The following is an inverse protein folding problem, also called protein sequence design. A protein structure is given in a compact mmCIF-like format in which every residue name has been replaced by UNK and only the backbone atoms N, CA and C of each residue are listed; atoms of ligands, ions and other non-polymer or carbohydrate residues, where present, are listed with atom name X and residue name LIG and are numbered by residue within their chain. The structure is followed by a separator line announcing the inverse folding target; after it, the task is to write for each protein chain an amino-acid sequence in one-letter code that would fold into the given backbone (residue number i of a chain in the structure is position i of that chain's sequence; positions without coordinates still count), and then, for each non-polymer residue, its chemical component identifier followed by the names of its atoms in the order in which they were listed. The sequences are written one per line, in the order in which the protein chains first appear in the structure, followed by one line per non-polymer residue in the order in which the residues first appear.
data_IF_505171686104
#
_entry.id   IF_505171686104
#
_cell.length_a   1.000
_cell.length_b   1.000
_cell.length_c   1.000
_cell.angle_alpha   90.00
_cell.angle_beta   90.00
_cell.angle_gamma   90.00
#
_symmetry.space_group_name_H-M   'P 1'
#
loop_
_entity.id
_entity.type
_entity.pdbx_description
1 polymer ?
#
# COMPACT_ATOMS: atom_id res chain seq x y z
N UNK A 1 15.14 -12.71 33.78
CA UNK A 1 14.51 -12.61 33.00
C UNK A 1 13.77 -12.12 34.71
N UNK A 2 13.01 -11.13 34.12
CA UNK A 2 12.17 -10.18 35.14
C UNK A 2 10.36 -11.14 34.59
N UNK A 3 10.01 -11.31 36.08
CA UNK A 3 8.39 -11.71 36.04
C UNK A 3 7.62 -11.00 36.12
N UNK A 4 6.50 -11.32 35.33
CA UNK A 4 5.36 -9.99 35.58
C UNK A 4 5.25 -9.23 36.50
N UNK A 5 5.09 -10.52 37.63
CA UNK A 5 4.57 -10.46 39.55
C UNK A 5 5.95 -9.36 39.93
N UNK A 6 6.81 -9.49 39.57
CA UNK A 6 7.97 -8.45 39.90
C UNK A 6 7.43 -7.07 39.45
N UNK A 7 7.05 -7.06 38.65
CA UNK A 7 6.71 -5.45 37.92
C UNK A 7 5.04 -4.91 38.83
N UNK A 8 4.35 -5.70 39.57
CA UNK A 8 2.95 -4.95 40.24
C UNK A 8 2.12 -4.89 39.38
N UNK A 9 1.85 -5.63 38.22
CA UNK A 9 0.92 -5.45 36.92
C UNK A 9 -0.68 -5.92 37.54
N UNK A 10 -1.47 -5.60 37.18
CA UNK A 10 -2.88 -6.34 37.49
C UNK A 10 -2.91 -7.18 36.09
N UNK A 11 -3.87 -8.21 36.40
CA UNK A 11 -4.02 -9.15 35.29
C UNK A 11 -5.21 -8.22 34.44
N UNK A 12 -5.60 -8.43 32.83
CA UNK A 12 -6.08 -8.16 32.14
C UNK A 12 -7.46 -8.87 31.81
N UNK A 13 -8.54 -8.78 32.07
CA UNK A 13 -9.03 -9.66 31.04
C UNK A 13 -8.62 -10.31 29.67
N UNK A 14 -9.19 -11.34 29.29
CA UNK A 14 -9.13 -12.26 27.67
C UNK A 14 -9.42 -11.58 27.06
N UNK A 15 -8.43 -11.37 25.53
CA UNK A 15 -8.63 -10.59 24.48
C UNK A 15 -8.72 -11.21 23.15
N UNK A 16 -9.32 -10.79 22.35
CA UNK A 16 -8.84 -12.08 21.05
C UNK A 16 -10.21 -12.68 21.57
N UNK A 17 -10.60 -12.95 19.97
CA UNK A 17 -11.42 -14.63 19.80
C UNK A 17 -10.65 -15.93 20.21
N UNK A 18 -11.52 -16.75 21.46
CA UNK A 18 -10.95 -18.03 22.50
C UNK A 18 -10.36 -19.07 20.83
N UNK A 19 -10.83 -19.02 19.81
CA UNK A 19 -10.63 -20.03 18.41
C UNK A 19 -8.62 -18.97 17.37
N UNK A 20 -8.76 -18.11 17.84
CA UNK A 20 -7.40 -17.54 17.16
C UNK A 20 -6.21 -17.83 17.93
N UNK A 21 -5.33 -17.52 16.47
CA UNK A 21 -3.73 -17.50 16.93
C UNK A 21 -3.49 -16.47 18.14
N UNK A 22 -4.10 -15.66 17.62
CA UNK A 22 -3.70 -14.27 18.90
C UNK A 22 -4.80 -14.07 20.01
N UNK A 23 -5.26 -15.03 20.42
CA UNK A 23 -6.46 -15.04 21.63
C UNK A 23 -5.69 -15.27 22.83
N UNK A 24 -5.69 -13.94 23.62
CA UNK A 24 -4.64 -13.67 25.11
C UNK A 24 -5.49 -14.26 26.21
N UNK A 25 -5.52 -15.75 27.28
CA UNK A 25 -6.67 -15.47 28.14
C UNK A 25 -6.48 -14.88 29.35
N UNK A 26 -6.00 -14.13 29.21
CA UNK A 26 -4.99 -13.38 30.48
C UNK A 26 -4.10 -12.24 30.07
N UNK A 27 -3.81 -11.46 30.49
CA UNK A 27 -2.84 -10.48 30.22
C UNK A 27 -2.11 -9.66 31.51
N UNK A 28 -1.65 -8.67 31.46
CA UNK A 28 -1.24 -7.47 32.59
C UNK A 28 -1.09 -6.54 32.05
N UNK A 29 -1.43 -5.68 33.08
CA UNK A 29 -1.60 -4.49 32.92
C UNK A 29 -0.48 -3.71 32.74
N UNK A 30 0.28 -2.55 31.84
CA UNK A 30 1.46 -1.92 32.02
C UNK A 30 1.50 -0.32 32.51
N UNK A 31 2.27 0.30 32.67
CA UNK A 31 2.19 1.85 33.32
C UNK A 31 2.49 2.15 32.03
N UNK A 32 1.33 2.47 31.39
CA UNK A 32 1.41 2.94 29.90
C UNK A 32 1.51 4.12 29.67
N UNK A 33 1.67 5.05 30.55
CA UNK A 33 2.22 6.56 31.01
C UNK A 33 3.39 6.44 30.96
N UNK A 34 4.30 5.82 31.02
CA UNK A 34 5.76 5.95 31.28
C UNK A 34 5.79 5.90 29.33
N UNK A 35 5.20 5.58 28.81
CA UNK A 35 5.34 6.15 27.02
C UNK A 35 5.47 7.19 26.66
N UNK A 36 4.49 8.09 27.48
CA UNK A 36 4.66 9.54 27.04
C UNK A 36 5.70 10.01 27.64
N UNK A 37 6.88 9.32 28.14
CA UNK A 37 8.56 9.89 28.28
C UNK A 37 9.57 9.06 27.31
N UNK A 38 9.22 8.16 26.54
CA UNK A 38 9.85 7.84 25.95
C UNK A 38 9.95 8.58 24.04
N UNK A 39 10.88 8.96 23.67
CA UNK A 39 11.20 9.77 22.44
C UNK A 39 10.36 9.34 21.32
N UNK A 40 9.70 9.65 20.34
CA UNK A 40 9.09 9.43 19.50
C UNK A 40 10.06 8.15 18.29
N UNK A 41 11.46 8.74 18.27
CA UNK A 41 12.30 8.14 17.48
C UNK A 41 12.74 6.47 17.98
N UNK A 42 12.77 6.61 19.40
CA UNK A 42 13.10 5.18 20.05
C UNK A 42 11.51 4.15 19.97
N UNK A 43 10.48 5.15 20.03
CA UNK A 43 9.22 4.27 19.58
C UNK A 43 9.21 3.58 18.63
N UNK A 44 9.14 4.48 17.47
CA UNK A 44 9.42 3.99 16.38
C UNK A 44 9.81 2.42 15.77
N UNK A 45 11.32 2.86 16.46
CA UNK A 45 12.49 2.00 16.47
C UNK A 45 11.68 0.67 16.66
N UNK A 46 11.65 0.65 17.67
CA UNK A 46 10.77 -0.99 18.34
C UNK A 46 9.47 -1.40 18.18
N UNK A 47 8.69 -0.25 17.50
CA UNK A 47 7.78 -0.54 16.27
C UNK A 47 8.13 -1.38 14.96
N UNK A 48 9.56 -1.17 14.68
CA UNK A 48 9.76 -1.11 13.68
C UNK A 48 10.26 -3.03 13.52
N UNK A 49 10.95 -3.05 14.51
CA UNK A 49 11.52 -4.08 15.20
C UNK A 49 10.45 -5.07 15.26
N UNK A 50 9.43 -4.89 15.90
CA UNK A 50 8.49 -5.70 16.45
C UNK A 50 8.03 -5.89 15.02
N UNK A 51 7.33 -5.10 14.19
CA UNK A 51 5.95 -5.13 13.21
C UNK A 51 7.14 -6.06 11.90
N UNK A 52 8.72 -6.11 11.95
CA UNK A 52 9.55 -6.63 10.81
C UNK A 52 9.92 -8.12 11.40
N UNK A 53 9.70 -8.54 12.84
CA UNK A 53 9.73 -9.59 14.07
C UNK A 53 9.11 -10.98 13.24
N UNK A 54 9.25 -11.93 14.01
CA UNK A 54 8.36 -13.33 13.16
C UNK A 54 7.15 -13.35 14.53
N UNK A 55 7.18 -12.85 15.71
CA UNK A 55 6.61 -12.50 16.31
C UNK A 55 5.27 -10.96 16.45
N UNK A 56 5.16 -10.35 15.22
CA UNK A 56 4.94 -9.13 14.88
C UNK A 56 3.18 -9.55 15.36
N UNK A 57 2.45 -10.46 15.06
CA UNK A 57 0.75 -10.38 15.27
C UNK A 57 0.95 -10.81 16.55
N UNK A 58 1.19 -11.57 17.38
CA UNK A 58 1.60 -11.53 19.15
C UNK A 58 1.79 -10.02 19.69
N UNK A 59 2.60 -9.69 19.21
CA UNK A 59 3.38 -8.66 19.73
C UNK A 59 2.28 -7.26 19.31
N UNK A 60 1.61 -7.35 18.48
CA UNK A 60 0.24 -6.26 18.29
C UNK A 60 -0.71 -6.48 18.68
N UNK A 61 -1.36 -7.59 19.26
CA UNK A 61 -2.10 -8.21 19.92
C UNK A 61 -1.80 -7.55 21.23
N UNK A 62 -0.59 -7.99 21.83
CA UNK A 62 -0.38 -7.59 22.79
C UNK A 62 -0.65 -6.06 23.18
N UNK A 63 0.38 -5.11 22.57
CA UNK A 63 0.39 -3.73 22.33
C UNK A 63 -1.04 -3.43 22.50
N UNK A 64 -2.76 -4.20 21.58
CA UNK A 64 -3.60 -3.70 21.52
C UNK A 64 -4.56 -4.03 23.56
N UNK A 65 -4.04 -5.24 23.50
CA UNK A 65 -4.60 -5.69 24.88
C UNK A 65 -4.44 -4.61 26.02
N UNK A 66 -3.17 -4.62 26.04
CA UNK A 66 -2.81 -3.47 27.18
C UNK A 66 -2.82 -1.94 27.19
N UNK A 67 -3.24 -1.85 25.80
CA UNK A 67 -3.47 -0.51 25.44
C UNK A 67 -2.37 0.69 25.18
N UNK A 68 -1.51 -0.04 24.53
CA UNK A 68 -0.02 0.50 24.22
C UNK A 68 -0.29 1.30 22.88
N UNK A 69 -1.09 0.75 22.26
CA UNK A 69 -1.62 1.46 20.65
C UNK A 69 -2.22 2.71 21.14
N UNK A 70 -3.29 2.64 21.98
CA UNK A 70 -3.55 4.19 22.57
C UNK A 70 -2.77 5.09 22.91
N UNK A 71 -1.72 5.12 23.35
CA UNK A 71 -0.50 5.63 24.43
C UNK A 71 -0.18 7.11 23.05
N UNK A 72 0.41 7.84 23.83
CA UNK A 72 1.59 8.37 23.66
C UNK A 72 2.99 8.54 23.86
N UNK A 73 3.84 9.09 22.96
CA UNK A 73 5.02 9.15 23.18
C UNK A 73 5.46 10.61 22.77
N UNK A 74 6.86 11.35 22.91
CA UNK A 74 7.27 12.30 23.21
C UNK A 74 8.13 12.51 22.09
N UNK A 75 7.75 13.63 21.46
CA UNK A 75 8.76 14.27 20.78
C UNK A 75 9.39 16.07 20.87
N UNK A 76 10.27 16.62 20.85
CA UNK A 76 10.84 17.70 20.94
C UNK A 76 11.05 18.29 19.29
N UNK A 77 10.11 19.51 19.21
CA UNK A 77 10.69 20.01 18.69
C UNK A 77 10.29 21.57 18.20
N UNK A 78 11.48 22.25 17.93
CA UNK A 78 11.66 23.87 18.45
C UNK A 78 12.33 24.47 19.66
N UNK A 79 12.45 23.31 20.61
CA UNK A 79 12.49 23.29 21.74
C UNK A 79 10.82 22.88 22.77
N UNK A 80 10.13 22.79 21.97
CA UNK A 80 8.51 22.18 22.46
C UNK A 80 8.57 21.12 22.25
N UNK A 81 8.15 20.37 23.83
CA UNK A 81 7.54 19.17 24.23
C UNK A 81 6.46 18.77 23.30
N UNK A 82 6.22 18.19 22.66
CA UNK A 82 4.35 17.50 22.27
C UNK A 82 4.32 16.12 22.12
N UNK A 83 3.33 15.45 22.61
CA UNK A 83 2.87 14.20 23.27
C UNK A 83 2.32 13.67 21.35
N UNK A 84 3.12 12.66 20.56
CA UNK A 84 2.56 12.07 19.62
C UNK A 84 2.09 11.01 19.64
N UNK A 85 0.26 10.80 19.33
CA UNK A 85 -0.31 9.43 19.62
C UNK A 85 0.73 8.28 18.56
N UNK A 86 0.85 7.26 19.41
CA UNK A 86 1.25 5.84 18.46
C UNK A 86 0.59 5.26 17.56
N UNK A 87 -0.63 4.77 18.11
CA UNK A 87 -1.52 4.12 16.63
C UNK A 87 -2.69 4.17 17.34
N UNK A 88 -3.59 4.97 18.06
CA UNK A 88 -5.36 4.97 18.90
C UNK A 88 -6.25 4.41 17.35
N UNK A 89 -5.75 4.55 16.24
CA UNK A 89 -6.83 4.41 14.71
C UNK A 89 -7.28 3.14 15.05
N UNK A 90 -5.90 1.98 15.34
CA UNK A 90 -6.24 0.71 15.24
C UNK A 90 -7.28 0.01 16.30
N UNK A 91 -7.61 0.91 17.33
CA UNK A 91 -8.21 0.68 18.46
C UNK A 91 -9.33 0.10 18.61
N UNK A 92 -10.36 0.65 17.40
CA UNK A 92 -12.05 0.38 17.20
C UNK A 92 -11.58 -0.80 15.50
N UNK A 93 -10.51 -1.73 15.20
CA UNK A 93 -10.87 -2.68 14.44
C UNK A 93 -11.14 -4.20 15.31
N UNK A 94 -10.37 -3.89 17.02
CA UNK A 94 -10.47 -5.42 17.84
C UNK A 94 -12.09 -5.73 17.96
N UNK A 95 -12.45 -6.70 17.88
CA UNK A 95 -14.06 -6.79 17.44
C UNK A 95 -14.87 -6.24 16.12
N UNK A 96 -14.25 -5.66 15.59
CA UNK A 96 -15.35 -4.94 14.16
C UNK A 96 -15.34 -6.17 13.11
N UNK A 97 -17.04 -6.27 13.47
CA UNK A 97 -17.22 -8.08 12.39
C UNK A 97 -17.48 -7.38 11.38
N UNK A 98 -16.60 -8.29 10.47
CA UNK A 98 -16.76 -8.37 9.19
C UNK A 98 -17.80 -9.76 8.18
N UNK A 99 -17.78 -9.27 6.95
CA UNK A 99 -18.94 -10.23 6.10
C UNK A 99 -18.26 -11.74 6.07
N UNK A 100 -18.68 -12.83 7.27
CA UNK A 100 -17.94 -14.18 7.51
C UNK A 100 -18.36 -14.69 5.95
N UNK A 101 -18.83 -14.21 5.13
CA UNK A 101 -18.85 -15.44 3.92
C UNK A 101 -17.11 -14.96 3.70
N UNK A 102 -16.50 -13.66 3.59
CA UNK A 102 -15.00 -13.63 3.24
C UNK A 102 -13.84 -13.84 4.26
N UNK A 103 -13.99 -12.88 5.63
CA UNK A 103 -13.20 -13.27 6.46
C UNK A 103 -13.60 -14.16 7.79
N UNK A 104 -12.34 -14.93 8.18
CA UNK A 104 -12.62 -16.14 9.50
C UNK A 104 -12.99 -15.01 10.85
N UNK A 105 -12.45 -14.15 10.73
CA UNK A 105 -11.96 -12.90 12.42
C UNK A 105 -12.15 -11.87 12.01
N UNK A 106 -12.68 -10.95 13.05
CA UNK A 106 -12.73 -9.93 12.68
C UNK A 106 -11.50 -8.98 12.53
N UNK A 107 -11.49 -7.88 12.26
CA UNK A 107 -10.47 -6.74 11.27
C UNK A 107 -9.47 -6.88 11.99
N UNK A 108 -9.26 -6.67 13.24
CA UNK A 108 -7.54 -6.49 13.87
C UNK A 108 -7.30 -8.06 13.93
N UNK A 109 -8.02 -8.76 14.22
CA UNK A 109 -7.05 -10.37 14.06
C UNK A 109 -6.88 -10.80 12.26
N UNK A 110 -7.58 -10.27 11.85
CA UNK A 110 -7.36 -10.62 10.13
C UNK A 110 -6.01 -9.87 9.88
N UNK A 111 -6.22 -8.73 10.46
CA UNK A 111 -4.33 -7.39 10.41
C UNK A 111 -3.55 -8.23 10.69
N UNK A 112 -3.98 -8.99 11.75
CA UNK A 112 -2.53 -9.44 12.78
C UNK A 112 -2.17 -10.90 11.57
N UNK A 113 -3.16 -11.87 10.90
CA UNK A 113 -2.51 -12.90 10.41
C UNK A 113 -2.32 -12.53 8.87
N UNK A 114 -2.79 -11.14 8.77
CA UNK A 114 -1.79 -11.04 7.05
C UNK A 114 -0.69 -10.75 7.61
N UNK A 115 -0.55 -9.57 8.47
CA UNK A 115 1.13 -9.49 9.09
C UNK A 115 1.80 -10.89 9.04
N UNK A 116 1.35 -11.65 9.77
CA UNK A 116 2.61 -12.96 10.10
C UNK A 116 2.65 -13.69 8.65
N UNK A 117 1.39 -13.92 7.56
CA UNK A 117 1.65 -14.49 6.40
C UNK A 117 2.43 -13.47 5.49
N UNK A 118 2.85 -12.26 5.90
CA UNK A 118 3.76 -11.95 5.11
C UNK A 118 5.38 -11.90 5.25
N UNK A 119 6.40 -11.15 3.95
CA UNK A 119 7.58 -11.22 4.35
C UNK A 119 8.11 -9.99 5.10
N UNK A 120 9.15 -10.37 5.90
CA UNK A 120 9.72 -9.19 6.92
C UNK A 120 10.02 -7.98 6.25
N UNK A 121 9.35 -7.63 5.54
CA UNK A 121 9.91 -6.42 4.70
C UNK A 121 8.68 -5.43 5.74
N UNK A 122 9.58 -4.13 5.84
CA UNK A 122 8.97 -2.81 6.70
C UNK A 122 7.73 -2.36 6.00
N UNK A 123 7.74 -1.89 4.31
CA UNK A 123 6.65 -1.45 4.06
C UNK A 123 5.54 -2.10 3.81
N UNK A 124 5.48 -3.55 3.67
CA UNK A 124 5.15 -4.50 3.14
C UNK A 124 3.97 -4.66 4.27
N UNK A 125 4.71 -4.75 5.69
CA UNK A 125 4.03 -4.73 7.10
C UNK A 125 3.29 -3.66 7.77
N UNK A 126 4.32 -2.34 7.32
CA UNK A 126 3.03 -1.22 7.14
C UNK A 126 1.76 -1.23 6.67
N UNK A 127 2.12 -1.52 5.59
CA UNK A 127 0.69 -1.45 4.89
C UNK A 127 -0.60 -2.28 5.33
N UNK A 128 -0.31 -3.66 5.37
CA UNK A 128 -0.81 -4.27 6.56
C UNK A 128 -1.40 -3.98 7.84
N UNK A 129 -0.48 -3.56 8.79
CA UNK A 129 -0.96 -2.73 9.62
C UNK A 129 -1.88 -1.66 9.34
N UNK A 130 -2.28 -0.75 8.28
CA UNK A 130 -2.54 0.22 8.31
C UNK A 130 -4.21 0.25 7.01
N UNK A 131 -3.63 -0.94 6.70
CA UNK A 131 -4.65 -1.63 5.02
C UNK A 131 -6.12 -1.02 5.48
N UNK A 132 -7.11 -1.59 6.54
CA UNK A 132 -8.10 -1.67 7.22
C UNK A 132 -8.39 -0.90 7.95
N UNK A 133 -7.66 0.54 8.40
CA UNK A 133 -7.86 1.88 9.59
C UNK A 133 -9.63 2.29 8.83
N UNK A 134 -9.56 1.96 7.60
CA UNK A 134 -11.04 2.86 7.29
C UNK A 134 -12.02 1.81 7.29
N UNK A 135 -12.09 0.92 7.68
CA UNK A 135 -12.91 -0.41 8.10
C UNK A 135 -13.83 0.20 9.05
N UNK A 136 -15.01 -0.38 9.07
CA UNK A 136 -15.80 0.14 10.18
C UNK A 136 -16.41 1.97 10.84
N UNK A 137 -15.72 2.70 9.74
CA UNK A 137 -16.15 4.26 9.84
C UNK A 137 -17.71 4.55 9.60
N UNK A 138 -18.21 5.35 10.37
CA UNK A 138 -19.36 5.85 9.82
C UNK A 138 -19.59 6.07 8.57
N UNK A 139 -18.65 6.92 7.84
CA UNK A 139 -19.22 7.71 6.47
C UNK A 139 -18.95 6.13 5.66
N UNK A 140 -18.02 4.66 5.95
CA UNK A 140 -17.60 4.17 5.12
C UNK A 140 -18.77 2.90 5.14
N UNK A 141 -18.85 2.15 6.72
CA UNK A 141 -19.77 1.40 6.70
C UNK A 141 -20.92 1.17 6.41
N UNK A 142 -21.53 0.47 5.49
CA UNK A 142 -22.65 -0.36 5.47
C UNK A 142 -23.23 -1.70 5.47
N UNK A 143 -24.29 -1.97 5.36
CA UNK A 143 -24.69 -3.18 4.99
C UNK A 143 -25.08 -3.04 3.66
N UNK A 144 -24.68 -4.95 2.94
CA UNK A 144 -25.16 -5.05 2.28
C UNK A 144 -26.43 -5.66 2.08
N UNK A 145 -26.77 -6.17 0.50
CA UNK A 145 -28.59 -6.58 0.44
C UNK A 145 -28.42 -7.86 1.28
N UNK A 146 -27.85 -8.69 1.86
CA UNK A 146 -27.95 -9.34 2.52
C UNK A 146 -28.06 -9.18 4.45
N UNK A 147 -27.91 -8.25 4.62
CA UNK A 147 -27.40 -7.53 5.86
C UNK A 147 -26.36 -7.72 6.43
N UNK A 148 -25.37 -7.94 5.85
CA UNK A 148 -24.00 -8.32 5.80
C UNK A 148 -23.18 -6.74 5.98
N UNK A 149 -22.01 -6.86 6.95
CA UNK A 149 -21.31 -5.64 6.29
C UNK A 149 -20.35 -5.52 5.63
N UNK A 150 -20.34 -4.53 5.19
CA UNK A 150 -19.59 -3.90 3.87
C UNK A 150 -19.02 -2.61 3.93
N UNK A 151 -17.42 -2.35 3.75
CA UNK A 151 -16.72 -1.02 3.54
C UNK A 151 -16.27 -0.46 2.43
N UNK A 152 -17.16 -0.03 1.66
CA UNK A 152 -16.46 0.38 0.49
C UNK A 152 -16.28 1.77 0.57
N UNK A 153 -14.69 1.88 -0.46
CA UNK A 153 -14.06 2.59 -0.37
C UNK A 153 -12.77 3.17 0.89
N UNK A 154 -13.15 1.63 1.85
CA UNK A 154 -12.08 1.38 3.22
C UNK A 154 -10.61 1.82 2.69
N UNK A 155 -10.35 1.42 1.28
CA UNK A 155 -8.61 1.91 1.00
C UNK A 155 -8.53 2.88 1.13
N UNK A 156 -9.22 4.27 0.07
CA UNK A 156 -9.45 5.48 0.56
C UNK A 156 -8.66 5.88 1.85
N UNK A 157 -9.75 5.52 2.79
CA UNK A 157 -9.83 6.51 3.78
C UNK A 157 -8.86 5.74 4.49
N UNK A 158 -8.06 4.52 4.62
CA UNK A 158 -7.08 4.11 5.07
C UNK A 158 -5.68 4.81 4.91
N UNK A 159 -5.67 5.11 3.27
CA UNK A 159 -4.89 5.88 2.34
C UNK A 159 -4.85 7.00 3.23
N UNK A 160 -5.20 7.61 3.78
CA UNK A 160 -5.46 9.22 4.36
C UNK A 160 -5.22 9.27 5.38
N UNK A 161 -5.19 7.79 6.62
CA UNK A 161 -5.15 7.99 7.96
C UNK A 161 -3.60 7.03 7.82
N UNK A 162 -3.09 6.31 6.76
CA UNK A 162 -2.15 6.29 6.96
C UNK A 162 -1.28 7.15 6.86
N UNK A 163 -1.03 8.11 5.91
CA UNK A 163 -0.61 9.49 5.51
C UNK A 163 -0.28 10.21 6.67
N UNK A 164 -1.02 10.13 7.65
CA UNK A 164 -0.96 11.17 8.92
C UNK A 164 -0.64 10.62 9.37
N UNK A 165 -0.79 9.23 10.20
CA UNK A 165 -0.11 8.50 11.05
C UNK A 165 1.25 8.08 10.82
N UNK A 166 2.15 7.96 9.54
CA UNK A 166 3.14 7.56 9.24
C UNK A 166 3.84 9.26 8.98
N UNK A 167 3.31 10.66 9.07
CA UNK A 167 4.12 11.77 8.78
C UNK A 167 4.38 11.69 10.30
N UNK A 168 2.89 11.98 11.36
CA UNK A 168 3.34 12.28 12.76
C UNK A 168 4.46 11.26 12.93
N UNK A 169 4.90 10.04 13.06
CA UNK A 169 5.70 9.44 13.19
C UNK A 169 7.13 9.61 12.78
N UNK A 170 7.09 10.58 11.80
CA UNK A 170 8.44 11.08 11.53
C UNK A 170 8.92 10.20 10.44
N UNK A 171 7.79 9.32 9.03
CA UNK A 171 8.91 8.63 8.30
C UNK A 171 9.29 9.89 7.51
N UNK A 172 10.35 9.31 6.59
CA UNK A 172 10.65 10.30 5.17
C UNK A 172 9.50 10.23 4.03
N UNK A 173 9.44 10.87 3.18
CA UNK A 173 8.17 11.35 2.10
C UNK A 173 8.40 10.39 1.25
N UNK A 174 9.80 9.65 0.91
CA UNK A 174 9.44 8.31 -0.08
C UNK A 174 8.64 7.47 0.47
N UNK A 175 8.88 6.74 1.46
CA UNK A 175 8.19 6.13 2.33
C UNK A 175 6.86 6.09 2.65
N UNK A 176 6.60 7.25 3.03
CA UNK A 176 5.10 7.69 3.29
C UNK A 176 4.61 7.23 2.06
N UNK A 177 5.03 7.97 0.78
CA UNK A 177 4.36 7.80 -0.45
C UNK A 177 3.74 6.42 -1.08
N UNK A 178 5.56 5.52 -0.47
CA UNK A 178 5.04 4.25 -1.28
C UNK A 178 3.80 3.37 -0.03
N UNK A 179 3.82 3.63 1.35
CA UNK A 179 3.14 2.77 2.10
C UNK A 179 1.85 3.23 1.84
N UNK A 180 1.46 4.70 1.80
CA UNK A 180 -0.23 5.15 1.26
C UNK A 180 -0.05 4.60 -0.20
N UNK A 181 0.46 4.26 -1.17
CA UNK A 181 0.01 3.65 -2.45
C UNK A 181 -0.49 2.31 -2.18
N UNK A 182 0.45 1.04 -1.00
CA UNK A 182 0.15 0.19 -1.28
C UNK A 182 -1.62 -0.37 -0.57
N UNK A 183 -1.23 0.83 0.39
CA UNK A 183 -2.79 1.09 1.05
C UNK A 183 -3.95 1.31 0.16
N UNK A 184 -3.49 2.85 -0.53
CA UNK A 184 -4.70 2.66 -1.48
C UNK A 184 -4.79 1.62 -2.55
N UNK A 185 -4.32 1.13 -3.23
CA UNK A 185 -4.23 0.18 -4.22
C UNK A 185 -4.45 -1.35 -3.31
N UNK A 186 -4.64 -1.61 -2.21
CA UNK A 186 -4.72 -3.00 -1.77
C UNK A 186 -5.56 -3.67 -2.22
N UNK A 187 -7.32 -2.95 -2.44
CA UNK A 187 -8.25 -3.45 -2.96
C UNK A 187 -8.24 -4.37 -4.70
N UNK A 188 -7.56 -3.67 -4.91
CA UNK A 188 -6.86 -3.47 -6.69
C UNK A 188 -7.06 -5.17 -8.07
N UNK A 189 -6.23 -6.14 -6.75
CA UNK A 189 -6.65 -6.98 -7.26
C UNK A 189 -7.30 -7.76 -7.26
N UNK A 190 -8.36 -8.40 -6.29
CA UNK A 190 -9.35 -8.94 -6.24
C UNK A 190 -10.25 -9.08 -7.05
N UNK A 191 -10.89 -7.71 -7.53
CA UNK A 191 -11.93 -7.98 -8.89
C UNK A 191 -10.89 -7.92 -9.83
N UNK A 192 -9.83 -8.19 -10.06
CA UNK A 192 -9.18 -8.39 -11.40
C UNK A 192 -8.99 -10.21 -11.66
N UNK A 193 -9.04 -11.02 -10.74
CA UNK A 193 -8.99 -12.10 -10.74
C UNK A 193 -10.25 -12.65 -11.88
N UNK A 194 -10.96 -11.65 -11.82
CA UNK A 194 -12.36 -11.72 -12.63
C UNK A 194 -12.53 -11.09 -13.79
N UNK A 195 -11.84 -10.02 -13.99
CA UNK A 195 -12.37 -8.81 -15.33
C UNK A 195 -11.13 -9.17 -16.55
N UNK A 196 -9.91 -9.88 -16.41
CA UNK A 196 -9.18 -9.26 -17.34
C UNK A 196 -8.61 -8.89 -17.33
N UNK A 197 -7.52 -9.01 -18.76
CA UNK A 197 -6.30 -8.34 -19.11
C UNK A 197 -6.96 -6.94 -19.16
N UNK A 198 -7.99 -6.19 -20.01
CA UNK A 198 -8.32 -5.04 -20.25
C UNK A 198 -7.95 -4.01 -18.78
N UNK A 199 -8.88 -4.51 -17.71
CA UNK A 199 -9.15 -4.00 -16.99
C UNK A 199 -7.63 -3.90 -16.14
N UNK A 200 -6.97 -4.69 -15.91
CA UNK A 200 -5.70 -4.51 -15.70
C UNK A 200 -4.66 -3.82 -16.45
N UNK A 201 -4.65 -3.64 -17.62
CA UNK A 201 -4.11 -2.60 -18.49
C UNK A 201 -3.93 -1.15 -18.25
N UNK A 202 -5.65 -0.80 -18.04
CA UNK A 202 -6.08 0.46 -17.70
C UNK A 202 -5.49 0.72 -16.37
N UNK A 203 -5.40 -0.42 -15.29
CA UNK A 203 -4.81 0.35 -13.99
C UNK A 203 -3.46 0.63 -14.29
N UNK A 204 -2.78 -0.06 -14.28
CA UNK A 204 -1.17 -0.56 -14.52
C UNK A 204 -0.69 1.15 -15.50
N UNK A 205 -1.24 0.91 -16.57
CA UNK A 205 -1.18 2.18 -17.36
C UNK A 205 -1.71 3.75 -16.53
N UNK A 206 -2.67 3.89 -15.92
CA UNK A 206 -3.18 5.07 -15.05
C UNK A 206 -2.05 4.95 -13.56
N UNK A 207 -1.71 3.95 -13.07
CA UNK A 207 -0.82 4.31 -12.10
C UNK A 207 0.53 4.61 -12.53
N UNK A 208 0.79 4.59 -13.77
CA UNK A 208 2.10 4.43 -14.78
C UNK A 208 2.21 6.48 -14.90
N UNK A 209 1.36 7.19 -14.88
CA UNK A 209 0.97 8.00 -15.44
C UNK A 209 0.78 9.04 -14.03
N UNK A 210 0.11 8.15 -12.79
CA UNK A 210 -0.56 9.50 -11.57
C UNK A 210 0.25 8.86 -10.08
N UNK A 211 0.68 7.27 -10.55
CA UNK A 211 1.04 7.41 -9.35
C UNK A 211 2.07 8.07 -8.15
N UNK A 212 2.88 9.06 -9.31
CA UNK A 212 3.75 9.82 -8.22
C UNK A 212 4.99 9.46 -8.38
N UNK A 213 5.42 7.90 -8.79
CA UNK A 213 6.55 7.39 -8.81
C UNK A 213 7.71 8.17 -10.44
N UNK A 214 8.85 7.68 -9.87
CA UNK A 214 9.71 8.70 -10.70
C UNK A 214 10.32 7.87 -11.91
N UNK A 215 10.14 6.81 -11.80
CA UNK A 215 10.79 5.65 -12.86
C UNK A 215 9.94 4.58 -12.92
N UNK A 216 10.36 3.98 -13.93
CA UNK A 216 9.13 2.84 -14.21
C UNK A 216 10.10 1.09 -13.46
N UNK A 217 11.17 1.35 -12.63
CA UNK A 217 12.04 1.06 -11.85
C UNK A 217 11.08 0.92 -10.30
N UNK A 218 11.11 1.82 -9.97
CA UNK A 218 10.45 2.46 -8.96
C UNK A 218 9.08 1.52 -8.70
N UNK A 219 8.31 2.06 -9.92
CA UNK A 219 6.63 1.45 -10.05
C UNK A 219 7.41 -0.20 -10.13
N UNK A 220 7.76 -0.48 -10.26
CA UNK A 220 7.75 -2.24 -10.95
C UNK A 220 8.31 -2.74 -9.54
N UNK A 221 9.12 -2.15 -8.58
CA UNK A 221 9.81 -2.36 -7.20
C UNK A 221 8.34 -2.16 -6.41
N UNK A 222 7.37 -1.29 -6.31
CA UNK A 222 5.99 -0.81 -5.77
C UNK A 222 4.97 -2.05 -6.23
N UNK A 223 4.97 -1.90 -7.14
CA UNK A 223 3.86 -3.21 -7.90
C UNK A 223 4.13 -4.67 -7.36
N UNK A 224 5.74 -4.94 -7.01
CA UNK A 224 6.50 -6.32 -6.37
C UNK A 224 5.66 -5.82 -4.88
N UNK A 225 5.78 -5.51 -4.18
CA UNK A 225 5.67 -5.42 -2.77
C UNK A 225 3.79 -5.03 -2.67
N UNK A 226 3.11 -4.55 -3.51
CA UNK A 226 1.38 -4.94 -3.34
C UNK A 226 1.45 -6.11 -4.11
N UNK A 227 1.79 -6.95 -4.38
CA UNK A 227 1.68 -8.39 -4.59
C UNK A 227 2.01 -9.08 -3.33
N UNK A 228 2.88 -8.88 -2.49
CA UNK A 228 2.90 -9.47 -1.42
C UNK A 228 2.11 -9.30 -0.54
N UNK A 229 1.49 -7.63 -0.94
CA UNK A 229 0.41 -7.20 -0.04
C UNK A 229 -0.72 -7.83 -0.06
N UNK A 230 -0.94 -8.32 -1.07
CA UNK A 230 -2.29 -8.60 -1.25
C UNK A 230 -2.56 -10.98 -1.64
N UNK A 231 -1.05 -10.78 -1.50
CA UNK A 231 -1.71 -12.51 -1.15
C UNK A 231 -1.19 -12.83 0.57
N UNK A 232 -0.49 -11.54 1.26
CA UNK A 232 -0.95 -11.54 2.90
C UNK A 232 -2.10 -11.31 3.08
N UNK A 233 -2.91 -10.82 2.30
CA UNK A 233 -4.23 -10.27 3.05
C UNK A 233 -4.87 -11.34 2.41
N UNK A 234 -5.09 -11.92 1.21
CA UNK A 234 -6.03 -13.38 0.63
C UNK A 234 -5.63 -14.29 1.77
N UNK A 235 -4.42 -14.79 1.96
CA UNK A 235 -4.30 -15.66 2.97
C UNK A 235 -4.56 -15.66 4.20
N UNK A 236 -5.01 -14.57 4.22
CA UNK A 236 -5.55 -14.36 5.73
C UNK A 236 -7.51 -14.48 5.92
N UNK A 237 -7.71 -14.62 4.76
CA UNK A 237 -9.35 -14.62 4.51
C UNK A 237 -10.30 -16.41 4.35
N UNK A 238 -10.75 -16.43 3.82
CA UNK A 238 -11.13 -17.92 3.20
C UNK A 238 -10.13 -18.54 2.02
N UNK A 239 -9.57 -17.40 1.38
CA UNK A 239 -9.06 -17.71 0.03
C UNK A 239 -8.06 -18.88 0.36
N UNK A 240 -7.49 -18.44 1.73
CA UNK A 240 -6.54 -19.57 2.45
C UNK A 240 -6.80 -20.73 1.92
N UNK A 241 -8.21 -21.24 2.35
CA UNK A 241 -8.37 -22.93 1.96
C UNK A 241 -8.29 -23.17 0.38
N UNK A 242 -8.72 -22.21 -0.62
CA UNK A 242 -8.58 -22.35 -1.84
C UNK A 242 -7.43 -22.27 -2.27
N UNK A 243 -6.30 -23.57 -2.86
CA UNK A 243 -4.96 -23.85 -2.89
C UNK A 243 -5.01 -22.99 -4.62
N UNK A 244 -6.22 -23.42 -5.61
CA UNK A 244 -6.22 -22.49 -6.85
C UNK A 244 -6.22 -21.30 -7.18
N UNK A 245 -7.32 -20.97 -5.87
CA UNK A 245 -7.41 -19.24 -5.82
C UNK A 245 -6.20 -18.60 -5.89
N UNK A 246 -5.02 -19.11 -4.58
CA UNK A 246 -4.26 -18.49 -4.13
C UNK A 246 -3.18 -18.54 -5.19
N UNK A 247 -3.23 -19.87 -6.11
CA UNK A 247 -2.05 -19.82 -7.01
C UNK A 247 -2.46 -19.06 -8.38
N UNK A 248 -3.54 -18.78 -8.74
CA UNK A 248 -4.27 -17.63 -9.62
C UNK A 248 -3.76 -16.46 -9.07
N UNK A 249 -3.98 -15.74 -8.09
CA UNK A 249 -3.40 -14.48 -7.64
C UNK A 249 -1.67 -14.98 -7.17
N UNK A 250 -1.46 -15.88 -7.35
CA UNK A 250 0.21 -15.58 -7.65
C UNK A 250 0.83 -15.44 -9.10
N UNK A 251 0.47 -15.97 -10.04
CA UNK A 251 -0.12 -15.82 -11.25
C UNK A 251 -0.19 -14.89 -11.74
N UNK A 252 -1.51 -13.82 -11.32
CA UNK A 252 -1.36 -12.45 -11.87
C UNK A 252 -0.61 -11.60 -11.24
N UNK A 253 -0.16 -11.38 -9.93
CA UNK A 253 1.09 -11.16 -9.56
C UNK A 253 1.87 -11.15 -10.37
N UNK A 254 2.35 -12.04 -10.90
CA UNK A 254 3.50 -12.34 -11.63
C UNK A 254 3.75 -11.25 -12.92
N UNK A 255 2.07 -11.76 -13.39
CA UNK A 255 1.84 -10.75 -15.03
C UNK A 255 1.83 -9.33 -14.72
N UNK A 256 1.26 -9.08 -13.20
CA UNK A 256 1.42 -7.44 -13.42
C UNK A 256 2.52 -6.63 -13.22
N UNK A 257 3.20 -7.54 -12.65
CA UNK A 257 4.95 -6.65 -12.28
C UNK A 257 5.69 -6.96 -13.16
N UNK A 258 5.67 -8.44 -14.00
CA UNK A 258 6.03 -8.40 -15.67
C UNK A 258 5.65 -7.45 -16.47
N UNK A 259 4.81 -6.70 -16.62
CA UNK A 259 3.62 -5.99 -17.30
C UNK A 259 4.36 -4.44 -17.32
N UNK A 260 4.39 -4.12 -15.64
CA UNK A 260 5.17 -3.07 -15.21
C UNK A 260 6.30 -2.85 -15.99
N UNK A 261 7.09 -3.56 -15.43
CA UNK A 261 8.25 -3.97 -15.68
C UNK A 261 9.12 -3.67 -17.77
N UNK A 262 7.90 -4.32 -18.17
CA UNK A 262 8.47 -4.30 -19.85
C UNK A 262 7.65 -3.29 -20.63
N UNK A 263 6.88 -3.38 -20.10
CA UNK A 263 5.71 -2.50 -21.02
C UNK A 263 5.05 -0.81 -20.47
N UNK A 264 5.57 -0.10 -19.38
CA UNK A 264 4.90 0.87 -18.48
C UNK A 264 6.04 1.74 -18.24
N UNK A 265 6.25 2.60 -19.25
CA UNK A 265 7.31 3.75 -19.06
C UNK A 265 6.49 4.99 -18.12
N UNK A 266 6.97 5.31 -17.28
CA UNK A 266 7.07 6.21 -16.32
C UNK A 266 7.35 7.99 -16.23
N UNK A 267 8.56 7.69 -17.10
CA UNK A 267 8.98 8.75 -17.40
C UNK A 267 9.68 8.77 -18.84
N UNK A 268 10.00 9.94 -19.61
CA UNK A 268 10.60 10.10 -20.83
C UNK A 268 12.34 9.14 -20.62
N UNK A 269 12.73 8.78 -20.03
CA UNK A 269 13.69 8.12 -19.76
C UNK A 269 13.68 6.41 -19.96
N UNK A 270 12.27 6.36 -19.80
CA UNK A 270 11.82 4.73 -19.78
C UNK A 270 11.19 4.38 -21.51
N UNK A 271 11.23 5.24 -22.35
CA UNK A 271 11.01 5.14 -23.39
C UNK A 271 12.08 4.40 -24.39
N UNK A 272 11.49 3.59 -24.90
CA UNK A 272 12.75 2.59 -25.91
C UNK A 272 13.93 3.44 -26.44
N UNK A 273 13.68 4.85 -27.34
CA UNK A 273 13.94 5.71 -27.62
C UNK A 273 14.35 7.43 -26.56
N UNK A 274 15.24 7.80 -27.21
CA UNK A 274 15.88 8.53 -26.19
C UNK A 274 16.13 10.11 -27.07
N UNK A 275 17.07 11.63 -26.51
CA UNK A 275 17.52 12.24 -27.59
C UNK A 275 18.50 11.89 -28.49
N UNK A 276 19.25 11.05 -27.79
CA UNK A 276 20.45 10.80 -29.61
C UNK A 276 19.18 10.55 -30.83
N UNK A 277 18.71 9.51 -30.62
CA UNK A 277 18.19 8.73 -31.65
C UNK A 277 17.03 9.98 -32.32
N UNK A 278 16.14 10.70 -31.76
CA UNK A 278 15.64 11.58 -32.41
C UNK A 278 16.86 13.18 -32.27
N UNK A 279 17.81 13.77 -32.63
CA UNK A 279 18.38 14.44 -33.26
C UNK A 279 19.20 14.22 -34.29
N UNK A 280 18.74 13.02 -34.71
CA UNK A 280 18.98 12.78 -36.17
C UNK A 280 17.99 13.12 -37.51
N UNK A 281 16.64 13.60 -36.35
CA UNK A 281 15.35 13.91 -36.72
C UNK A 281 14.88 15.16 -36.75
N UNK A 282 14.98 15.42 -35.71
CA UNK A 282 14.51 16.92 -35.30
C UNK A 282 15.26 17.82 -34.21
N UNK A 283 15.00 19.27 -34.64
CA UNK A 283 16.16 20.09 -33.54
C UNK A 283 15.99 19.96 -31.96
N UNK A 284 16.96 20.02 -31.82
CA UNK A 284 17.63 19.65 -30.41
C UNK A 284 16.12 20.27 -29.25
N UNK A 285 16.01 21.27 -29.82
CA UNK A 285 14.85 22.56 -28.67
C UNK A 285 13.50 21.67 -28.90
N UNK A 286 12.83 20.69 -29.81
CA UNK A 286 11.83 19.95 -29.90
C UNK A 286 12.12 18.76 -29.31
N UNK A 287 13.18 18.21 -29.12
CA UNK A 287 13.13 16.64 -28.14
C UNK A 287 12.39 16.35 -26.86
N UNK A 288 12.36 17.32 -26.06
CA UNK A 288 12.19 17.50 -24.96
C UNK A 288 10.30 17.03 -25.06
N UNK A 289 9.68 17.73 -26.39
CA UNK A 289 7.97 17.75 -26.65
C UNK A 289 7.89 16.48 -26.93
N UNK A 290 8.77 16.52 -28.05
CA UNK A 290 8.56 14.74 -29.22
C UNK A 290 8.26 14.01 -27.81
N UNK A 291 9.35 13.61 -27.00
CA UNK A 291 9.46 12.70 -25.67
C UNK A 291 8.12 12.98 -25.05
N UNK A 292 8.03 13.27 -24.69
CA UNK A 292 6.59 13.98 -23.90
C UNK A 292 5.35 13.44 -24.33
N UNK A 293 4.75 13.93 -25.58
CA UNK A 293 4.40 13.53 -26.56
C UNK A 293 4.25 12.14 -27.22
N UNK A 294 5.47 11.08 -27.35
CA UNK A 294 5.47 9.90 -26.73
C UNK A 294 5.31 9.29 -25.77
N UNK A 295 5.96 9.64 -24.70
CA UNK A 295 5.38 9.24 -22.84
C UNK A 295 3.91 8.54 -22.89
N UNK A 296 3.12 9.92 -23.25
CA UNK A 296 1.32 10.05 -23.01
C UNK A 296 0.71 9.13 -24.08
N UNK A 297 1.37 8.70 -25.46
CA UNK A 297 0.68 8.11 -26.01
C UNK A 297 1.16 6.89 -25.87
N UNK A 298 2.27 6.33 -25.06
CA UNK A 298 2.14 5.03 -24.55
C UNK A 298 1.62 4.61 -23.49
N UNK A 299 1.77 5.36 -22.58
CA UNK A 299 0.76 5.47 -21.59
C UNK A 299 -0.58 5.67 -21.61
N UNK A 300 -1.22 6.39 -22.42
CA UNK A 300 -2.69 6.15 -23.18
C UNK A 300 -2.99 4.96 -23.61
N UNK A 301 -1.24 3.90 -24.15
CA UNK A 301 -2.44 2.81 -24.96
C UNK A 301 -2.27 2.61 -26.19
N UNK A 302 -1.98 3.80 -27.17
CA UNK A 302 -2.11 4.45 -28.66
C UNK A 302 -0.75 4.21 -28.93
N UNK A 303 0.16 3.83 -28.34
CA UNK A 303 1.70 3.74 -28.97
C UNK A 303 2.31 2.74 -28.37
N UNK A 304 2.92 1.18 -28.61
CA UNK A 304 3.53 0.48 -27.74
C UNK A 304 5.06 1.12 -27.88
N UNK A 305 6.04 0.58 -26.72
CA UNK A 305 6.97 1.44 -26.30
C UNK A 305 8.45 0.65 -26.89
N UNK A 306 8.14 0.94 -28.30
CA UNK A 306 8.91 -0.21 -29.12
C UNK A 306 9.63 1.28 -30.20
N UNK A 307 10.94 0.72 -30.64
CA UNK A 307 11.69 1.90 -31.19
C UNK A 307 10.98 1.93 -32.07
N UNK A 308 11.21 1.56 -33.06
CA UNK A 308 10.36 1.05 -34.44
C UNK A 308 9.28 2.16 -34.44
N UNK A 309 8.32 1.42 -33.55
CA UNK A 309 7.00 2.30 -33.78
C UNK A 309 7.06 3.58 -32.73
N UNK A 310 7.68 3.67 -32.35
CA UNK A 310 8.12 5.18 -31.25
C UNK A 310 8.46 6.24 -32.44
N UNK A 311 9.49 5.75 -33.53
CA UNK A 311 9.89 6.09 -34.65
C UNK A 311 9.33 7.03 -35.42
N UNK A 312 8.50 6.03 -35.78
CA UNK A 312 7.39 5.47 -37.07
C UNK A 312 6.30 6.55 -36.39
N UNK A 313 5.50 7.04 -35.44
CA UNK A 313 5.20 7.94 -34.65
C UNK A 313 5.38 9.27 -34.47
N UNK A 314 7.01 9.36 -34.50
CA UNK A 314 7.65 10.85 -34.56
C UNK A 314 7.31 11.38 -35.76
N UNK A 315 7.55 10.46 -36.94
CA UNK A 315 8.04 10.46 -38.61
C UNK A 315 6.28 11.21 -39.05
N UNK A 316 5.63 10.15 -38.51
CA UNK A 316 3.93 10.63 -38.91
C UNK A 316 3.36 12.03 -38.21
N UNK A 317 4.11 12.17 -36.84
CA UNK A 317 4.22 13.73 -36.09
C UNK A 317 4.45 14.75 -37.01
N UNK A 318 5.54 14.74 -37.73
CA UNK A 318 6.12 15.61 -38.04
C UNK A 318 5.56 16.31 -39.41
N UNK A 319 5.15 14.69 -40.17
CA UNK A 319 4.59 15.41 -41.62
C UNK A 319 3.21 16.10 -41.54
N UNK A 320 2.26 15.74 -40.16
CA UNK A 320 1.28 16.42 -40.02
C UNK A 320 1.50 17.94 -39.52
N UNK A 321 2.60 17.97 -38.78
CA UNK A 321 3.04 19.85 -38.56
C UNK A 321 3.09 20.29 -39.55
N UNK A 322 4.32 19.59 -40.39
CA UNK A 322 3.95 20.67 -41.96
C UNK A 322 3.06 21.04 -42.84
N UNK A 323 2.39 19.74 -42.89
CA UNK A 323 0.49 20.05 -43.96
C UNK A 323 -0.13 21.12 -43.05
N UNK A 324 -0.20 21.43 -41.91
CA UNK A 324 -0.59 22.53 -40.94
C UNK A 324 -0.17 23.79 -41.52
N UNK A 325 0.85 23.82 -41.07
CA UNK A 325 1.72 25.16 -41.39
C UNK A 325 1.52 25.65 -42.85
N UNK A 326 1.48 24.67 -43.92
CA UNK A 326 1.10 24.88 -45.25
C UNK A 326 -0.04 25.29 -45.17
N UNK A 327 -1.04 24.94 -44.47
CA UNK A 327 -2.79 25.04 -45.18
C UNK A 327 -2.71 26.75 -44.20
N UNK A 328 -2.01 27.02 -43.35
CA UNK A 328 -2.70 28.57 -42.69
C UNK A 328 -1.74 29.65 -43.24
N UNK A 329 -1.12 29.46 -44.56
CA UNK A 329 -0.53 30.33 -45.38
C UNK A 329 -1.44 30.55 -46.88
N UNK A 330 -2.55 29.92 -47.22
CA UNK A 330 -3.20 29.85 -47.88
C UNK A 330 -4.57 30.73 -47.63
#
# INVERSE_FOLDING_TARGET
GFTYEQAGCEALPACGAPNTPYYLPHGYSFPVERCAGLSLERVRKELEKLITSEYAGKGLMLMMATGLLGTNCHARENGNDTLIPILPEALHLLGLHQNPRFHLYDTWEHTLLAIDNSPHDLAIRWALVLHDLGKGLPNVRKLNKEGQPSDPGHEAESAKMSKAILTRLGYNKSFIHLVTWLVAQHMRFAPMLLTGERTLLRWVRSEAANSGFRTQAELTQAYSLLVEVFLADMGATHARENEQLMAEGRLLGRQVVELVRTRMPVCTKDLAIGGRELLELIPKADIKNILSYLLERVQSGNLPNEKEALLTAVHKHLKRKTTLSLGEQL
#
